data_IF_428233281482
#
_entry.id   IF_428233281482
#
_cell.length_a   1.000
_cell.length_b   1.000
_cell.length_c   1.000
_cell.angle_alpha   90.00
_cell.angle_beta   90.00
_cell.angle_gamma   90.00
#
_symmetry.space_group_name_H-M   'P 1'
#
loop_
_entity.id
_entity.type
_entity.pdbx_description
1 polymer ?
#
# COMPACT_ATOMS: atom_id res chain seq x y z
N UNK A 1 5.27 18.56 -6.35
CA UNK A 1 6.12 18.95 -5.28
C UNK A 1 5.22 18.90 -4.28
N UNK A 2 3.88 19.66 -4.07
CA UNK A 2 2.83 19.26 -2.36
C UNK A 2 2.17 17.79 -2.28
N UNK A 3 1.75 17.41 -3.22
CA UNK A 3 1.53 15.94 -2.93
C UNK A 3 2.09 15.03 -2.28
N UNK A 4 3.63 14.79 -2.64
CA UNK A 4 4.48 13.97 -1.69
C UNK A 4 4.52 14.74 -0.10
N UNK A 5 4.57 15.64 0.16
CA UNK A 5 4.66 16.14 1.48
C UNK A 5 3.20 15.99 2.23
N UNK A 6 2.27 15.59 1.95
CA UNK A 6 1.24 15.45 2.82
C UNK A 6 1.63 13.60 2.89
N UNK A 7 2.21 12.89 1.96
CA UNK A 7 2.55 11.40 2.38
C UNK A 7 2.88 11.39 3.55
N UNK A 8 3.95 12.37 4.64
CA UNK A 8 4.91 12.29 5.31
C UNK A 8 3.73 12.03 6.35
N UNK A 9 2.40 12.68 6.79
CA UNK A 9 1.71 12.63 7.50
C UNK A 9 0.95 11.32 7.39
N UNK A 10 0.51 11.17 6.76
CA UNK A 10 -0.43 9.84 6.16
C UNK A 10 0.08 8.18 7.04
N UNK A 11 -0.34 7.91 8.13
CA UNK A 11 -0.58 6.75 8.72
C UNK A 11 -0.89 5.56 7.93
N UNK A 12 -1.79 5.54 6.85
CA UNK A 12 -2.04 4.74 5.68
C UNK A 12 -2.13 5.49 4.22
N UNK A 13 -2.13 4.84 3.57
CA UNK A 13 -2.24 4.93 2.26
C UNK A 13 -2.59 3.98 1.04
N UNK A 14 -3.33 4.39 -0.16
CA UNK A 14 -3.80 3.47 -0.51
C UNK A 14 -2.90 3.25 -1.96
N UNK A 15 -3.09 1.85 -2.05
CA UNK A 15 -2.20 1.52 -3.22
C UNK A 15 -3.01 0.77 -4.09
N UNK A 16 -2.47 0.54 -5.26
CA UNK A 16 -2.93 -0.48 -6.60
C UNK A 16 -2.05 -1.31 -6.67
N UNK A 17 -2.48 -2.71 -6.44
CA UNK A 17 -1.87 -3.41 -6.52
C UNK A 17 -1.30 -4.35 -8.28
N UNK A 18 -0.53 -4.32 -8.66
CA UNK A 18 -0.18 -4.59 -10.17
C UNK A 18 -0.20 -5.80 -10.64
N UNK A 19 0.10 -7.51 -9.80
CA UNK A 19 -0.68 -8.42 -9.83
C UNK A 19 -1.29 -9.36 -8.35
N UNK A 20 -1.29 -10.13 -8.87
CA UNK A 20 -1.84 -10.76 -7.53
C UNK A 20 -0.91 -11.14 -5.94
N UNK A 21 -1.71 -11.01 -5.15
CA UNK A 21 -0.27 -10.80 -4.01
C UNK A 21 -1.35 -11.50 -2.67
N UNK A 22 -1.00 -12.43 -1.59
CA UNK A 22 -1.11 -13.33 -0.96
C UNK A 22 -1.44 -12.00 0.34
N UNK A 23 -2.20 -12.76 1.37
CA UNK A 23 -2.65 -11.90 2.63
C UNK A 23 -1.49 -11.57 3.50
N UNK A 24 -1.71 -10.13 3.86
CA UNK A 24 -0.45 -10.22 4.82
C UNK A 24 -0.52 -9.39 6.64
N UNK A 25 0.02 -9.54 7.24
CA UNK A 25 0.12 -8.82 8.63
C UNK A 25 0.44 -7.69 8.49
N UNK A 26 0.24 -6.67 8.97
CA UNK A 26 -0.11 -5.07 8.80
C UNK A 26 0.97 -4.70 9.39
N UNK A 27 1.64 -3.67 10.09
CA UNK A 27 2.25 -3.37 10.72
C UNK A 27 1.63 -2.76 12.15
N UNK A 28 0.12 -2.78 12.04
CA UNK A 28 -0.63 -2.38 13.33
C UNK A 28 -1.33 -3.53 13.86
N UNK A 29 -0.72 -5.07 12.90
CA UNK A 29 -1.36 -6.28 13.50
C UNK A 29 -2.94 -6.73 13.10
N UNK A 30 -3.03 -5.86 11.87
CA UNK A 30 -3.90 -6.27 11.28
C UNK A 30 -3.82 -7.33 9.87
N UNK A 31 -4.93 -8.29 9.36
CA UNK A 31 -4.66 -8.73 8.42
C UNK A 31 -5.31 -8.13 6.55
N UNK A 32 -4.28 -8.19 6.02
CA UNK A 32 -5.09 -7.26 4.93
C UNK A 32 -4.85 -8.12 3.84
N UNK A 33 -5.63 -8.21 2.61
CA UNK A 33 -5.52 -8.83 1.56
C UNK A 33 -6.48 -10.15 1.51
N UNK A 34 -6.31 -10.90 0.73
CA UNK A 34 -5.62 -11.23 -0.64
C UNK A 34 -5.51 -9.79 -1.42
N UNK A 35 -4.43 -9.55 -2.37
CA UNK A 35 -4.99 -8.52 -3.18
C UNK A 35 -5.13 -9.28 -4.53
N UNK A 36 -5.81 -9.18 -5.01
CA UNK A 36 -6.20 -9.14 -6.68
C UNK A 36 -5.02 -8.58 -7.37
N UNK A 37 -4.79 -8.59 -9.11
CA UNK A 37 -3.79 -7.79 -9.51
C UNK A 37 -5.36 -6.21 -10.20
N UNK A 38 -4.98 -5.08 -9.72
CA UNK A 38 -5.68 -3.82 -9.97
C UNK A 38 -6.73 -3.57 -8.96
N UNK A 39 -6.22 -4.25 -7.76
CA UNK A 39 -7.22 -3.97 -6.78
C UNK A 39 -6.63 -2.43 -5.50
N UNK A 40 -7.19 -1.67 -5.46
CA UNK A 40 -7.06 -0.33 -4.65
C UNK A 40 -7.12 -1.07 -3.24
N UNK A 41 -6.12 -1.12 -2.27
CA UNK A 41 -6.29 -0.92 -1.00
C UNK A 41 -5.85 0.38 -0.13
N UNK A 42 -6.28 0.43 1.01
CA UNK A 42 -5.61 1.40 2.54
C UNK A 42 -5.07 0.25 2.89
N UNK A 43 -3.64 0.65 3.24
CA UNK A 43 -2.54 -0.19 4.15
C UNK A 43 -1.39 0.53 5.21
N UNK A 44 -1.31 0.24 6.01
CA UNK A 44 -0.64 0.95 6.34
C UNK A 44 1.26 1.24 5.94
N UNK A 45 1.66 2.74 6.06
CA UNK A 45 2.35 3.28 5.19
C UNK A 45 4.06 2.45 5.35
N UNK A 46 4.24 1.94 6.09
CA UNK A 46 5.66 0.97 6.33
C UNK A 46 4.93 -0.45 5.51
N UNK A 47 3.98 -0.72 5.28
CA UNK A 47 3.47 -2.15 4.06
C UNK A 47 3.59 -1.25 2.50
N UNK A 48 3.10 0.01 2.46
CA UNK A 48 2.95 0.16 1.41
C UNK A 48 3.95 0.84 0.44
N UNK A 49 4.78 1.39 1.55
CA UNK A 49 6.16 1.59 0.56
C UNK A 49 6.90 0.53 0.22
N UNK A 50 6.93 -0.75 0.89
CA UNK A 50 7.70 -2.25 0.42
C UNK A 50 7.31 -2.55 -0.96
N UNK A 51 5.96 -2.36 -0.75
CA UNK A 51 5.31 -2.85 -1.91
C UNK A 51 5.47 -1.85 -3.25
N UNK A 52 5.31 -0.41 -2.79
CA UNK A 52 6.21 0.60 -3.80
C UNK A 52 7.35 -0.28 -4.35
N UNK A 53 8.41 0.28 -3.35
CA UNK A 53 9.89 -0.28 -3.66
C UNK A 53 10.14 -1.27 -4.42
N UNK A 54 8.93 -2.72 -4.11
CA UNK A 54 9.83 -3.65 -5.07
C UNK A 54 9.03 -3.71 -6.16
N UNK A 55 8.07 -2.61 -6.50
CA UNK A 55 7.34 -2.85 -7.91
C UNK A 55 6.04 -3.92 -8.04
N UNK A 56 5.40 -3.87 -6.59
CA UNK A 56 4.37 -4.94 -6.28
C UNK A 56 3.04 -4.03 -6.31
N UNK A 57 3.17 -3.33 -6.01
CA UNK A 57 1.92 -1.67 -6.03
C UNK A 57 2.27 -0.33 -6.54
N UNK A 58 1.51 0.52 -6.95
CA UNK A 58 1.14 1.89 -7.44
C UNK A 58 0.36 2.82 -6.21
N UNK A 59 1.67 3.64 -5.88
CA UNK A 59 0.37 5.02 -5.03
C UNK A 59 -0.41 5.43 -5.81
N UNK A 60 -1.35 5.27 -4.88
CA UNK A 60 -3.03 5.24 -5.89
C UNK A 60 -3.88 6.63 -5.04
N UNK A 61 -3.37 8.21 -6.17
CA UNK A 61 -3.73 9.13 -5.13
C UNK A 61 -4.63 10.20 -6.13
#
# INVERSE_FOLDING_TARGET
>A
MRQLKLLQYMEYVPVRFRRNFPSIMGTDGKKYGPFPAGSVHVLPKKNAEVFIKRGVADLWL
#
